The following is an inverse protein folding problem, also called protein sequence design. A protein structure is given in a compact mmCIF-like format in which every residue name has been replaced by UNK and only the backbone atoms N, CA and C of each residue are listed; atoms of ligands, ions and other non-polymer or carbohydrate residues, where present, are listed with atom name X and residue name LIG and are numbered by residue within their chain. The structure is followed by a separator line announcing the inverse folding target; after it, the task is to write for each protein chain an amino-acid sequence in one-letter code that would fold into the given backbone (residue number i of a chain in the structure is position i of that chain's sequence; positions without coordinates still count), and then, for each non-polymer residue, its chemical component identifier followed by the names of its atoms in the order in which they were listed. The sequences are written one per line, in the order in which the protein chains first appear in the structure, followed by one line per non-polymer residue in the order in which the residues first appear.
data_IF_374755810990
#
_entry.id   IF_374755810990
#
_cell.length_a   1.000
_cell.length_b   1.000
_cell.length_c   1.000
_cell.angle_alpha   90.00
_cell.angle_beta   90.00
_cell.angle_gamma   90.00
#
_symmetry.space_group_name_H-M   'P 1'
#
loop_
_entity.id
_entity.type
_entity.pdbx_description
1 polymer ?
#
# COMPACT_ATOMS: atom_id res chain seq x y z
N UNK A 1 0.30 10.65 -10.02
CA UNK A 1 1.36 11.48 -9.32
C UNK A 1 0.76 11.72 -7.29
N UNK A 2 1.21 11.08 -6.15
CA UNK A 2 0.98 11.21 -4.79
C UNK A 2 0.53 12.33 -4.27
N UNK A 3 0.98 13.41 -4.74
CA UNK A 3 0.94 14.79 -3.70
C UNK A 3 1.52 15.01 -2.58
N UNK A 4 2.31 14.00 -2.51
CA UNK A 4 2.84 14.20 -1.24
C UNK A 4 3.42 15.51 -0.33
N UNK A 5 3.16 16.15 0.74
CA UNK A 5 3.78 17.43 1.22
C UNK A 5 3.83 17.62 2.75
N UNK A 6 4.51 18.12 3.58
CA UNK A 6 4.85 18.82 4.95
C UNK A 6 3.32 19.39 5.29
N UNK A 7 2.79 19.26 6.53
CA UNK A 7 1.97 20.17 6.93
C UNK A 7 2.85 21.37 7.78
N UNK A 8 2.95 22.70 6.98
CA UNK A 8 3.66 23.86 7.86
C UNK A 8 2.96 24.68 8.47
N UNK A 9 1.80 24.76 7.89
CA UNK A 9 0.64 25.67 8.44
C UNK A 9 -0.86 25.18 8.39
N UNK A 10 -1.14 24.34 9.32
CA UNK A 10 -2.27 23.80 9.70
C UNK A 10 -3.43 24.52 9.70
N UNK A 11 -4.25 24.43 9.09
CA UNK A 11 -5.75 25.15 9.43
C UNK A 11 -6.16 24.92 11.11
N UNK A 12 -6.66 26.16 11.87
CA UNK A 12 -7.18 25.63 12.76
C UNK A 12 -7.85 24.88 13.32
N UNK A 13 -7.64 23.54 14.23
CA UNK A 13 -8.37 22.39 14.86
C UNK A 13 -7.47 20.90 14.44
N UNK A 14 -6.20 21.75 13.31
CA UNK A 14 -5.44 20.82 12.67
C UNK A 14 -4.07 20.63 13.35
N UNK A 15 -3.56 21.39 14.12
CA UNK A 15 -2.33 21.62 14.80
C UNK A 15 -1.63 20.17 14.93
N UNK A 16 -2.39 19.25 15.57
CA UNK A 16 -1.41 17.75 15.73
C UNK A 16 -0.82 17.17 14.75
N UNK A 17 -1.23 17.92 13.71
CA UNK A 17 -0.67 16.89 12.24
C UNK A 17 0.71 18.03 11.33
N UNK A 18 0.53 19.13 12.25
CA UNK A 18 2.21 19.75 12.07
C UNK A 18 3.46 19.19 12.03
N UNK A 19 4.27 19.12 11.06
CA UNK A 19 5.61 18.95 10.66
C UNK A 19 5.13 17.52 10.26
N UNK A 20 4.06 16.92 9.75
CA UNK A 20 4.05 16.01 9.31
C UNK A 20 3.50 15.60 8.07
N UNK A 21 4.05 14.04 7.27
CA UNK A 21 4.23 14.08 5.89
C UNK A 21 2.66 14.23 5.81
N UNK A 22 1.94 14.52 5.00
CA UNK A 22 0.88 14.61 4.86
C UNK A 22 0.83 13.82 3.10
N UNK A 23 -0.21 12.47 3.58
CA UNK A 23 -0.53 11.27 2.21
C UNK A 23 -1.82 11.30 1.89
N UNK A 24 -2.16 12.08 0.55
CA UNK A 24 -3.61 12.03 0.14
C UNK A 24 -4.01 10.67 -0.39
N UNK A 25 -5.24 10.40 -0.07
CA UNK A 25 -6.15 9.33 -1.05
C UNK A 25 -6.64 9.67 -2.00
N UNK A 26 -6.37 9.71 -2.81
CA UNK A 26 -6.70 10.36 -4.16
C UNK A 26 -7.91 9.34 -5.04
N UNK A 27 -9.05 9.83 -5.27
CA UNK A 27 -9.31 9.26 -6.33
C UNK A 27 -10.38 9.88 -7.76
N UNK A 28 -10.37 9.63 -8.81
CA UNK A 28 -11.13 10.26 -9.44
C UNK A 28 -11.80 11.52 -9.33
N UNK A 29 -12.70 11.11 -8.50
CA UNK A 29 -13.50 12.31 -7.43
C UNK A 29 -12.81 13.37 -6.72
N UNK A 30 -11.10 13.42 -6.61
CA UNK A 30 -10.42 14.25 -5.81
C UNK A 30 -10.06 13.36 -4.25
N UNK A 31 -9.41 13.88 -3.42
CA UNK A 31 -9.00 13.22 -2.24
C UNK A 31 -9.99 12.83 -1.48
N UNK A 32 -10.04 12.26 -0.98
CA UNK A 32 -11.29 11.54 -0.06
C UNK A 32 -10.69 11.09 1.73
N UNK A 33 -9.24 10.98 1.84
CA UNK A 33 -8.83 10.84 2.74
C UNK A 33 -7.45 11.69 3.14
N UNK A 34 -6.94 11.56 3.83
CA UNK A 34 -5.61 12.09 4.46
C UNK A 34 -4.91 11.30 5.69
N UNK A 35 -3.70 10.72 5.69
CA UNK A 35 -3.03 9.96 6.56
C UNK A 35 -1.73 10.95 6.65
N UNK A 36 -1.02 10.81 7.90
CA UNK A 36 -0.01 11.77 8.50
C UNK A 36 1.03 10.80 8.94
N UNK A 37 2.08 11.00 8.40
CA UNK A 37 3.37 10.23 8.99
C UNK A 37 4.17 10.89 9.33
N UNK A 38 4.48 10.70 10.34
CA UNK A 38 5.99 11.20 11.84
C UNK A 38 7.14 11.06 10.25
N UNK A 39 7.49 12.12 10.48
CA UNK A 39 8.76 12.48 9.88
C UNK A 39 10.41 12.10 10.65
N UNK A 40 9.80 12.47 12.19
CA UNK A 40 10.94 12.40 12.61
C UNK A 40 10.08 11.43 13.95
N UNK A 41 10.86 10.62 14.89
CA UNK A 41 10.37 9.61 15.54
C UNK A 41 9.11 10.28 16.21
N UNK A 42 7.99 10.62 15.62
CA UNK A 42 6.65 11.14 16.56
C UNK A 42 5.64 9.77 16.78
N UNK A 43 5.29 10.12 18.46
CA UNK A 43 4.18 9.36 18.46
C UNK A 43 2.80 9.84 18.37
N UNK A 44 1.98 8.86 17.85
CA UNK A 44 1.86 7.88 16.96
C UNK A 44 2.64 8.19 15.87
N UNK A 45 3.37 7.16 15.43
CA UNK A 45 3.91 7.48 13.91
C UNK A 45 3.54 7.69 12.65
N UNK A 46 1.93 7.25 12.74
CA UNK A 46 0.44 8.02 11.35
C UNK A 46 -0.37 8.23 12.11
N UNK A 47 -0.70 8.93 11.51
CA UNK A 47 -2.64 9.71 12.54
C UNK A 47 -3.54 9.77 11.15
N UNK A 48 -4.58 9.86 11.57
CA UNK A 48 -5.84 9.52 10.33
C UNK A 48 -6.35 11.07 10.55
N UNK A 49 -6.77 11.55 9.84
CA UNK A 49 -8.45 12.76 10.32
C UNK A 49 -9.27 12.10 10.90
N UNK A 50 -9.88 13.14 12.37
CA UNK A 50 -10.70 12.70 13.18
C UNK A 50 -12.09 12.00 12.55
N UNK A 51 -12.59 11.06 13.01
CA UNK A 51 -13.91 10.49 12.14
C UNK A 51 -13.10 9.39 10.98
N UNK A 52 -12.22 9.93 10.05
CA UNK A 52 -12.07 8.89 8.52
C UNK A 52 -11.91 7.46 9.28
N UNK A 53 -11.96 6.64 7.90
CA UNK A 53 -12.04 5.22 8.32
C UNK A 53 -10.60 5.07 7.48
N UNK A 54 -9.88 4.50 7.70
CA UNK A 54 -8.61 3.99 6.72
C UNK A 54 -9.10 3.07 5.61
N UNK A 55 -8.82 3.05 4.54
CA UNK A 55 -9.44 2.77 3.17
C UNK A 55 -8.45 2.07 2.82
N UNK A 56 -8.27 1.84 1.59
CA UNK A 56 -7.67 1.08 0.45
C UNK A 56 -6.99 2.42 -0.73
N UNK A 57 -5.43 2.26 -0.25
CA UNK A 57 -4.73 3.36 -0.74
C UNK A 57 -4.35 2.98 -2.15
N UNK A 58 -4.24 4.21 -3.02
CA UNK A 58 -4.01 4.60 -4.81
C UNK A 58 -5.06 3.52 -5.35
N UNK A 59 -6.11 3.51 -5.14
CA UNK A 59 -7.08 2.91 -5.63
C UNK A 59 -7.33 2.71 -7.20
N UNK A 60 -6.55 4.28 -7.78
CA UNK A 60 -6.73 4.26 -9.05
C UNK A 60 -5.78 3.13 -9.85
N UNK A 61 -5.10 2.30 -9.32
CA UNK A 61 -4.56 1.20 -9.44
C UNK A 61 -5.12 0.52 -10.23
N UNK A 62 -6.44 0.09 -9.71
CA UNK A 62 -7.78 -0.91 -10.12
C UNK A 62 -8.24 -0.56 -11.51
N UNK A 63 -8.02 0.74 -12.40
CA UNK A 63 -8.27 0.89 -13.38
C UNK A 63 -7.45 0.73 -14.57
N UNK A 64 -6.66 1.12 -14.04
CA UNK A 64 -5.22 0.94 -15.51
C UNK A 64 -4.63 -0.84 -15.16
N UNK A 65 -5.06 -1.48 -14.15
CA UNK A 65 -4.54 -2.97 -13.79
C UNK A 65 -5.21 -3.91 -15.09
N UNK A 66 -5.04 -4.48 -16.05
CA UNK A 66 -5.73 -5.65 -16.59
C UNK A 66 -5.54 -6.58 -16.32
N UNK A 67 -4.69 -7.77 -16.32
CA UNK A 67 -5.02 -8.97 -16.18
C UNK A 67 -4.22 -9.78 -14.22
N UNK A 68 -3.43 -8.43 -14.15
CA UNK A 68 -3.07 -8.65 -12.43
C UNK A 68 -3.25 -7.38 -11.48
N UNK A 69 -3.01 -7.21 -10.27
CA UNK A 69 -2.69 -6.46 -9.39
C UNK A 69 -1.79 -6.68 -8.26
N UNK A 70 -1.08 -5.74 -7.67
CA UNK A 70 -0.43 -6.27 -6.19
C UNK A 70 -0.86 -4.99 -5.46
N UNK A 71 0.04 -5.80 -4.04
CA UNK A 71 -1.04 -5.35 -3.03
C UNK A 71 -0.43 -5.02 -1.92
N UNK A 72 0.51 -4.48 -1.23
CA UNK A 72 1.31 -4.03 -0.07
C UNK A 72 0.49 -3.23 1.09
N UNK A 73 1.49 -3.62 2.40
CA UNK A 73 0.80 -3.30 3.72
C UNK A 73 0.94 -2.07 3.80
N UNK A 74 1.70 -1.17 3.09
CA UNK A 74 2.21 0.57 3.45
C UNK A 74 1.54 1.20 2.69
N UNK A 75 1.56 2.65 2.70
CA UNK A 75 1.46 3.25 1.71
C UNK A 75 2.97 3.46 0.85
N UNK A 76 4.38 3.59 1.58
CA UNK A 76 5.18 3.98 1.13
C UNK A 76 5.42 2.91 0.11
N UNK A 77 5.31 1.36 0.12
CA UNK A 77 5.66 0.40 -0.59
C UNK A 77 4.56 0.83 -1.54
N UNK A 78 3.72 1.07 -1.98
CA UNK A 78 2.73 0.99 -2.67
C UNK A 78 3.50 2.14 -3.35
N UNK A 79 3.83 3.24 -2.74
CA UNK A 79 4.49 4.13 -3.86
C UNK A 79 5.74 4.30 -4.38
N UNK A 80 6.57 3.51 -3.52
CA UNK A 80 7.75 2.82 -4.03
C UNK A 80 7.50 1.43 -5.55
N UNK A 81 6.72 0.73 -5.10
CA UNK A 81 6.30 -0.15 -6.70
C UNK A 81 6.15 1.15 -7.68
N UNK A 82 4.78 2.23 -7.11
CA UNK A 82 4.18 2.85 -8.28
C UNK A 82 5.09 3.85 -9.16
N UNK A 83 6.04 3.95 -8.26
CA UNK A 83 7.45 4.89 -8.81
C UNK A 83 8.53 4.08 -9.65
N UNK A 84 9.08 3.17 -8.93
CA UNK A 84 9.82 2.38 -9.69
C UNK A 84 9.93 1.33 -10.44
N UNK A 85 8.35 1.07 -10.76
CA UNK A 85 7.61 -0.55 -11.50
C UNK A 85 6.57 0.70 -12.50
N UNK A 86 6.12 -0.57 -12.97
CA UNK A 86 5.13 0.02 -13.91
C UNK A 86 4.19 -1.16 -13.31
N UNK A 87 4.49 -1.80 -12.51
CA UNK A 87 3.36 -2.75 -11.94
C UNK A 87 2.24 -2.27 -10.88
N UNK A 88 0.65 -2.32 -11.48
CA UNK A 88 -0.29 -1.85 -11.04
C UNK A 88 -0.42 -1.64 -8.93
N UNK A 89 -0.23 -1.08 -8.34
CA UNK A 89 -0.37 -1.48 -7.07
C UNK A 89 -0.96 -0.90 -5.92
N UNK A 90 -1.73 -1.31 -4.99
CA UNK A 90 -2.81 -0.95 -4.32
C UNK A 90 -2.02 -0.85 -2.94
N UNK A 91 -2.33 -0.33 -1.71
CA UNK A 91 -1.54 -0.44 -0.56
C UNK A 91 -2.90 -0.57 0.49
N UNK A 92 -2.90 -1.57 1.53
CA UNK A 92 -4.04 -1.52 2.20
C UNK A 92 -3.03 -1.46 4.16
N UNK A 93 -3.57 0.12 4.13
CA UNK A 93 -2.41 0.35 5.50
C UNK A 93 -2.77 0.17 6.16
N UNK A 94 -1.74 -1.44 7.33
CA UNK A 94 -2.39 -1.78 7.78
C UNK A 94 -2.91 -3.33 7.70
N UNK A 95 -2.43 -4.04 8.26
CA UNK A 95 -3.09 -6.04 8.09
C UNK A 95 -4.01 -5.78 8.75
N UNK A 96 -4.43 -5.08 9.92
CA UNK A 96 -5.83 -5.44 10.45
C UNK A 96 -7.37 -4.73 9.54
N UNK A 97 -6.61 -3.84 8.63
CA UNK A 97 -7.34 -2.99 7.79
C UNK A 97 -8.00 -3.43 6.49
N UNK A 98 -7.87 -4.99 5.99
CA UNK A 98 -8.44 -5.72 4.91
C UNK A 98 -9.70 -5.71 5.44
N UNK A 99 -10.74 -5.70 4.45
CA UNK A 99 -12.05 -5.49 4.72
C UNK A 99 -12.67 -6.45 3.65
N UNK A 100 -13.70 -6.83 3.93
CA UNK A 100 -14.61 -8.17 3.01
C UNK A 100 -14.41 -7.96 1.74
N UNK A 101 -15.45 -6.15 1.51
CA UNK A 101 -15.42 -6.01 -0.01
C UNK A 101 -14.52 -5.93 -1.01
N UNK A 102 -13.19 -5.60 -0.63
CA UNK A 102 -12.11 -5.42 -0.99
C UNK A 102 -11.74 -6.36 -1.98
N UNK A 103 -12.24 -8.04 -1.18
CA UNK A 103 -12.24 -9.32 -2.09
C UNK A 103 -12.73 -9.12 -3.19
N UNK A 104 -14.41 -8.42 -3.10
CA UNK A 104 -14.92 -8.64 -4.35
C UNK A 104 -14.84 -7.65 -5.78
N UNK A 105 -13.32 -6.40 -5.52
CA UNK A 105 -13.22 -5.70 -6.07
C UNK A 105 -11.81 -6.51 -6.89
N UNK A 106 -11.16 -7.42 -5.88
CA UNK A 106 -10.08 -8.35 -6.50
C UNK A 106 -10.02 -9.65 -7.16
N UNK A 107 -11.49 -9.53 -7.30
CA UNK A 107 -11.68 -11.14 -7.94
C UNK A 107 -11.76 -10.99 -9.08
N UNK A 108 -12.08 -9.58 -10.08
CA UNK A 108 -12.15 -9.70 -11.04
C UNK A 108 -10.71 -9.95 -11.84
N UNK A 109 -9.50 -9.64 -11.12
CA UNK A 109 -7.85 -9.57 -12.11
C UNK A 109 -7.87 -11.47 -11.59
N UNK A 110 -7.29 -11.90 -12.69
CA UNK A 110 -6.81 -13.06 -13.16
C UNK A 110 -5.60 -13.23 -12.06
N UNK A 111 -4.53 -12.45 -11.52
CA UNK A 111 -3.85 -12.81 -10.30
C UNK A 111 -3.68 -11.78 -9.33
N UNK A 112 -3.76 -11.80 -8.25
CA UNK A 112 -3.52 -10.85 -6.87
C UNK A 112 -2.36 -11.15 -6.45
N UNK A 113 -1.34 -10.21 -6.51
CA UNK A 113 -0.08 -10.52 -6.51
C UNK A 113 0.36 -9.93 -4.60
N UNK A 114 0.32 -10.47 -3.66
CA UNK A 114 0.66 -9.86 -1.94
C UNK A 114 2.47 -9.45 -2.15
N UNK A 115 2.52 -8.51 -1.82
CA UNK A 115 4.06 -8.13 -1.86
C UNK A 115 3.92 -8.08 0.06
N UNK A 116 4.48 -9.29 0.65
CA UNK A 116 3.89 -9.36 2.07
C UNK A 116 5.41 -8.57 2.98
N UNK A 117 5.60 -7.67 3.58
CA UNK A 117 6.57 -8.04 4.60
C UNK A 117 7.31 -8.89 5.32
N UNK A 118 8.45 -9.24 5.57
CA UNK A 118 9.49 -10.13 5.97
C UNK A 118 9.18 -10.39 7.52
N UNK A 119 7.81 -10.47 8.15
CA UNK A 119 7.77 -10.20 9.45
C UNK A 119 6.39 -11.37 9.37
N UNK A 120 5.84 -11.76 11.11
CA UNK A 120 5.15 -12.62 11.62
C UNK A 120 3.83 -11.76 10.80
N UNK A 121 3.28 -9.86 10.88
CA UNK A 121 2.23 -9.75 10.69
C UNK A 121 2.11 -9.73 9.21
N UNK A 122 3.30 -9.35 8.33
CA UNK A 122 3.26 -9.60 6.99
C UNK A 122 2.53 -10.61 6.32
N UNK A 123 3.39 -11.97 7.32
CA UNK A 123 2.72 -13.54 6.45
C UNK A 123 1.47 -13.44 6.69
N UNK A 124 0.71 -12.90 8.19
CA UNK A 124 -0.72 -13.52 8.27
C UNK A 124 -1.22 -12.14 7.59
N UNK A 125 -0.81 -11.10 7.03
CA UNK A 125 -1.73 -10.47 5.99
C UNK A 125 -1.88 -11.45 4.44
N UNK A 126 -0.56 -11.63 4.21
CA UNK A 126 -0.97 -12.40 2.72
C UNK A 126 -2.04 -13.82 3.06
N UNK A 127 -1.77 -14.19 4.13
CA UNK A 127 -2.70 -15.49 4.42
C UNK A 127 -4.46 -15.21 4.46
N UNK A 128 -4.30 -13.90 5.32
CA UNK A 128 -5.71 -13.70 5.32
C UNK A 128 -6.69 -13.33 4.15
N UNK A 129 -5.46 -12.39 2.94
CA UNK A 129 -5.91 -12.22 2.01
C UNK A 129 -6.41 -13.90 1.15
N UNK A 130 -5.34 -14.87 1.25
CA UNK A 130 -5.19 -15.49 0.39
C UNK A 130 -6.77 -16.89 0.76
N UNK A 131 -7.30 -16.48 1.89
CA UNK A 131 -8.44 -17.15 2.37
C UNK A 131 -9.74 -16.73 1.79
N UNK A 132 -9.54 -15.16 1.56
CA UNK A 132 -11.03 -14.70 1.13
C UNK A 132 -10.70 -14.46 -0.96
N UNK A 133 -9.32 -14.96 -1.11
CA UNK A 133 -9.40 -14.66 -2.42
C UNK A 133 -8.61 -16.11 -3.09
N UNK A 134 -9.54 -16.58 -4.45
CA UNK A 134 -8.88 -18.04 -4.79
C UNK A 134 -7.45 -17.64 -5.95
N UNK A 135 -7.23 -16.54 -6.14
CA UNK A 135 -6.28 -16.30 -7.39
C UNK A 135 -4.93 -15.31 -6.91
N UNK A 136 -4.85 -15.39 -5.62
CA UNK A 136 -3.68 -15.20 -4.45
C UNK A 136 -2.04 -15.93 -4.80
N UNK A 137 -1.15 -14.79 -5.69
CA UNK A 137 0.05 -15.46 -5.40
C UNK A 137 0.69 -14.35 -3.53
N UNK A 138 1.65 -14.65 -3.36
CA UNK A 138 2.35 -14.34 -2.15
C UNK A 138 3.68 -14.35 -2.46
N UNK A 139 4.33 -13.24 -2.45
CA UNK A 139 5.72 -12.80 -3.18
C UNK A 139 6.06 -12.22 -1.19
N UNK A 140 6.86 -13.18 -0.34
CA UNK A 140 7.23 -12.40 0.78
C UNK A 140 8.79 -12.11 0.69
N UNK A 141 9.03 -10.95 1.58
CA UNK A 141 10.34 -9.99 1.12
C UNK A 141 11.15 -11.14 3.08
N UNK A 142 12.56 -10.99 2.73
CA UNK A 142 13.66 -11.29 3.32
C UNK A 142 13.23 -11.02 4.96
N UNK A 143 13.61 -11.83 5.65
CA UNK A 143 12.72 -11.24 7.08
C UNK A 143 13.65 -10.24 7.52
N UNK A 144 13.04 -9.11 8.39
CA UNK A 144 13.27 -7.70 8.76
C UNK A 144 12.97 -7.22 7.70
N UNK A 145 12.73 -7.16 6.23
CA UNK A 145 12.93 -6.74 5.31
C UNK A 145 11.10 -6.25 4.69
N UNK A 146 11.53 -5.01 4.02
CA UNK A 146 9.72 -4.26 3.40
C UNK A 146 10.05 -4.41 2.22
N UNK A 147 8.74 -3.96 1.08
CA UNK A 147 9.29 -3.92 -0.27
C UNK A 147 9.99 -2.55 -0.61
N UNK A 148 9.94 -1.24 0.37
CA UNK A 148 10.82 -0.47 0.45
C UNK A 148 12.25 -0.62 0.31
N UNK A 149 12.58 -1.15 1.47
CA UNK A 149 13.88 -1.48 2.09
C UNK A 149 14.65 -2.38 0.68
N UNK A 150 14.03 -3.46 0.20
CA UNK A 150 14.57 -4.25 -0.79
C UNK A 150 14.40 -3.88 -2.45
N UNK A 151 14.00 -2.61 -2.51
CA UNK A 151 14.22 -1.97 -3.86
C UNK A 151 14.97 -0.70 -3.35
N UNK A 152 15.58 -0.33 -2.42
CA UNK A 152 16.51 0.27 -2.36
C UNK A 152 18.06 -0.52 -2.52
N UNK A 153 17.92 -1.78 -1.54
CA UNK A 153 18.73 -2.57 -1.49
C UNK A 153 19.17 -3.61 -2.71
N UNK A 154 18.64 -3.91 -3.96
CA UNK A 154 18.58 -4.89 -4.48
C UNK A 154 18.01 -4.08 -5.97
N UNK A 155 17.27 -2.73 -5.81
CA UNK A 155 16.69 -2.12 -6.97
C UNK A 155 15.15 -3.08 -7.59
N UNK A 156 14.68 -2.34 -8.75
CA UNK A 156 13.10 -2.95 -8.90
C UNK A 156 13.45 -4.28 -9.55
N UNK A 157 14.65 -5.05 -10.31
CA UNK A 157 14.51 -5.93 -10.93
C UNK A 157 14.45 -7.24 -10.02
N UNK A 158 14.66 -7.40 -9.42
CA UNK A 158 14.55 -8.41 -8.07
C UNK A 158 12.80 -8.42 -7.91
N UNK A 159 12.15 -7.44 -7.53
CA UNK A 159 10.95 -7.69 -7.61
C UNK A 159 10.10 -8.17 -9.06
N UNK A 160 10.64 -7.60 -9.81
CA UNK A 160 9.92 -7.35 -11.20
C UNK A 160 10.19 -8.97 -11.54
N UNK A 161 11.32 -9.74 -11.50
CA UNK A 161 11.40 -10.87 -11.64
C UNK A 161 9.94 -11.69 -11.32
N UNK A 162 10.22 -11.74 -9.72
CA UNK A 162 9.34 -12.25 -8.98
C UNK A 162 8.04 -11.86 -9.15
N UNK A 163 7.20 -10.97 -9.63
CA UNK A 163 5.77 -10.77 -10.20
C UNK A 163 6.05 -11.47 -11.87
N UNK A 164 7.05 -11.19 -12.47
CA UNK A 164 6.55 -12.13 -13.85
C UNK A 164 6.44 -13.70 -13.63
N UNK A 165 7.01 -14.26 -12.79
CA UNK A 165 6.88 -15.78 -12.86
C UNK A 165 5.28 -16.08 -12.12
N UNK A 166 4.98 -15.28 -11.62
CA UNK A 166 3.33 -15.18 -10.43
C UNK A 166 2.58 -14.79 -11.92
N UNK A 167 2.69 -14.08 -12.40
CA UNK A 167 2.00 -13.80 -13.65
C UNK A 167 1.70 -14.86 -14.77
N UNK A 168 2.74 -15.67 -15.31
CA UNK A 168 3.17 -16.34 -16.43
C UNK A 168 2.97 -17.82 -15.77
N UNK A 169 2.72 -18.34 -14.37
CA UNK A 169 2.40 -19.64 -13.76
C UNK A 169 0.86 -19.86 -14.12
#
# INVERSE_FOLDING_TARGET
MFHLGVVDDPMPGHEPYKGRLAIPYITPSGVVDIRFRGIHNEDPKYMGLVGAKTTMFNTQACFVADKYICVTEGEFDCIMMSVKTQHPTIGIPGANNWKPHYAKILDDFDVVIVLADGDAAGLEFGKKISRELGNVNIISMPEGEDVNSMMIKQGSEWIDERIRECVTA
#
